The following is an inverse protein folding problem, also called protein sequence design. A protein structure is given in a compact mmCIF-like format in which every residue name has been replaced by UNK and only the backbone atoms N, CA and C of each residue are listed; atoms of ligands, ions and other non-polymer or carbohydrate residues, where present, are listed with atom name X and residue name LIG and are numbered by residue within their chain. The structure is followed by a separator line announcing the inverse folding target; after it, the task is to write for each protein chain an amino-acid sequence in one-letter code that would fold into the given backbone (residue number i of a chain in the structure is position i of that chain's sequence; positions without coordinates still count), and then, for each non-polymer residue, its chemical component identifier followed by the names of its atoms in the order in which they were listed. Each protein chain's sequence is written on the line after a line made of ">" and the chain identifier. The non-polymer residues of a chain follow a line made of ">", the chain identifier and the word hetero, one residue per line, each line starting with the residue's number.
data_IF_692900160905
#
_entry.id   IF_692900160905
#
_cell.length_a   1.000
_cell.length_b   1.000
_cell.length_c   1.000
_cell.angle_alpha   90.00
_cell.angle_beta   90.00
_cell.angle_gamma   90.00
#
_symmetry.space_group_name_H-M   'P 1'
#
loop_
_entity.id
_entity.type
_entity.pdbx_description
1 polymer ?
#
# COMPACT_ATOMS: atom_id res chain seq x y z
N UNK A 1 -9.13 -0.53 -12.63
CA UNK A 1 -7.81 -0.93 -11.95
C UNK A 1 -8.08 -1.14 -10.40
N UNK A 2 -8.09 -2.34 -9.82
CA UNK A 2 -8.75 -2.40 -8.23
C UNK A 2 -7.08 -2.25 -7.86
N UNK A 3 -6.13 -0.89 -6.81
CA UNK A 3 -5.20 -0.96 -6.13
C UNK A 3 -5.62 -2.00 -5.27
N UNK A 4 -4.28 -3.11 -5.81
CA UNK A 4 -3.96 -4.00 -5.29
C UNK A 4 -2.69 -4.14 -3.97
N UNK A 5 -1.83 -2.64 -4.45
CA UNK A 5 -1.09 -2.53 -3.39
C UNK A 5 -1.30 -2.09 -1.91
N UNK A 6 -0.98 -2.18 -0.77
CA UNK A 6 -1.24 -2.38 0.71
C UNK A 6 0.40 -1.88 0.96
N UNK A 7 0.45 -0.39 0.39
CA UNK A 7 1.85 -0.30 1.11
C UNK A 7 1.94 0.14 2.48
N UNK A 8 2.69 -0.08 3.49
CA UNK A 8 3.00 0.53 4.71
C UNK A 8 2.04 0.18 5.92
N UNK A 9 1.86 -1.26 6.16
CA UNK A 9 0.95 -1.72 7.03
C UNK A 9 0.77 -0.79 8.63
N UNK A 10 1.70 -0.04 9.24
CA UNK A 10 2.22 0.50 10.31
C UNK A 10 2.04 2.17 10.54
N UNK A 11 1.41 2.65 9.81
CA UNK A 11 0.61 4.40 9.78
C UNK A 11 -0.61 3.98 10.84
N UNK A 12 -0.37 5.00 11.31
CA UNK A 12 -1.98 5.21 12.36
C UNK A 12 -2.99 5.98 11.04
N UNK A 13 -3.95 5.40 11.00
CA UNK A 13 -5.24 5.32 10.47
C UNK A 13 -5.88 6.85 10.48
N UNK A 14 -5.92 8.11 9.79
CA UNK A 14 -6.65 9.32 10.59
C UNK A 14 -7.56 8.89 10.43
N UNK A 15 -8.72 9.12 11.56
CA UNK A 15 -9.99 9.40 11.19
C UNK A 15 -10.64 10.96 11.87
N UNK A 16 -11.70 11.75 11.50
CA UNK A 16 -12.39 12.74 11.52
C UNK A 16 -12.68 13.37 13.26
N UNK A 17 -13.16 12.07 13.41
CA UNK A 17 -13.46 11.83 15.45
C UNK A 17 -11.90 11.71 16.23
N UNK A 18 -11.12 10.98 15.39
CA UNK A 18 -9.89 11.34 15.58
C UNK A 18 -9.03 12.71 16.05
N UNK A 19 -9.24 12.93 14.72
CA UNK A 19 -8.49 14.84 14.43
C UNK A 19 -8.92 15.61 15.41
N UNK A 20 -10.56 15.53 15.93
CA UNK A 20 -11.13 16.31 16.89
C UNK A 20 -10.52 16.12 18.49
N UNK A 21 -10.97 14.91 18.76
CA UNK A 21 -10.45 14.34 20.04
C UNK A 21 -8.52 14.74 20.11
N UNK A 22 -8.04 15.10 19.15
CA UNK A 22 -6.86 15.60 19.52
C UNK A 22 -6.29 16.72 19.70
N UNK A 23 -7.58 17.92 19.57
CA UNK A 23 -7.41 18.91 20.13
C UNK A 23 -7.49 19.33 22.01
N UNK A 24 -7.73 18.08 22.51
CA UNK A 24 -8.34 17.78 23.71
C UNK A 24 -7.32 16.74 24.50
N UNK A 25 -6.36 16.20 23.59
CA UNK A 25 -5.42 14.82 24.00
C UNK A 25 -4.15 15.59 23.93
N UNK A 26 -4.16 16.71 25.58
CA UNK A 26 -2.72 17.20 25.69
C UNK A 26 -1.87 16.60 26.10
N UNK A 27 -2.46 14.96 26.43
CA UNK A 27 -1.48 13.58 27.10
C UNK A 27 -1.04 13.13 25.92
N UNK A 28 -1.03 13.12 24.93
CA UNK A 28 -0.76 12.27 23.60
C UNK A 28 -1.21 10.94 23.77
N UNK A 29 -1.84 10.68 24.20
CA UNK A 29 -2.65 9.43 24.63
C UNK A 29 -3.32 8.83 23.71
N UNK A 30 -3.75 9.71 22.33
CA UNK A 30 -4.47 9.31 20.89
C UNK A 30 -4.04 8.57 19.97
N UNK A 31 -2.29 8.75 20.27
CA UNK A 31 -1.48 8.59 19.06
C UNK A 31 -1.14 6.55 19.83
N UNK A 32 -2.01 5.66 18.71
CA UNK A 32 -1.87 4.44 17.97
C UNK A 32 -1.62 4.08 16.95
N UNK A 33 -0.67 3.29 16.55
CA UNK A 33 0.07 2.66 15.26
C UNK A 33 -0.37 1.28 14.54
N UNK A 34 -1.06 1.36 13.88
CA UNK A 34 -1.40 -0.28 13.46
C UNK A 34 0.24 -1.33 13.66
N UNK A 35 -0.60 -1.89 14.16
CA UNK A 35 0.62 -3.12 14.94
C UNK A 35 0.54 -4.02 13.91
N UNK A 36 1.89 -5.31 13.70
CA UNK A 36 1.99 -6.71 13.10
C UNK A 36 1.88 -7.39 14.47
N UNK A 37 1.31 -8.77 14.18
CA UNK A 37 1.43 -9.98 15.20
C UNK A 37 2.68 -10.07 15.71
N UNK A 38 4.05 -9.52 14.75
CA UNK A 38 5.35 -9.60 15.10
C UNK A 38 6.18 -9.24 13.67
N UNK A 39 7.18 -8.43 14.17
CA UNK A 39 8.01 -7.36 13.21
C UNK A 39 8.29 -8.58 11.92
N UNK A 40 8.59 -9.89 12.19
CA UNK A 40 9.33 -10.63 10.94
C UNK A 40 8.04 -10.68 10.06
N UNK A 41 6.75 -11.53 10.58
CA UNK A 41 5.29 -10.99 9.51
C UNK A 41 5.44 -10.02 8.98
N UNK A 42 4.96 -8.63 9.56
CA UNK A 42 5.44 -7.12 8.62
C UNK A 42 6.14 -7.71 7.92
N UNK A 43 7.51 -7.79 7.28
CA UNK A 43 8.63 -7.40 6.79
C UNK A 43 8.31 -8.66 5.40
N UNK A 44 8.30 -9.90 5.73
CA UNK A 44 7.86 -10.69 4.73
C UNK A 44 6.39 -9.88 3.90
N UNK A 45 5.70 -9.77 4.39
CA UNK A 45 4.73 -9.06 3.84
C UNK A 45 4.90 -7.93 3.28
N UNK A 46 5.27 -7.00 3.47
CA UNK A 46 5.90 -5.91 2.17
C UNK A 46 6.78 -6.36 1.67
N UNK A 47 7.96 -7.30 1.97
CA UNK A 47 8.69 -7.71 0.80
C UNK A 47 7.98 -8.08 -0.57
N UNK A 48 6.84 -9.02 0.17
CA UNK A 48 5.76 -9.72 -0.75
C UNK A 48 5.02 -8.84 -1.76
N UNK A 49 4.85 -7.98 -1.05
CA UNK A 49 4.13 -6.65 -1.74
C UNK A 49 4.82 -6.20 -2.80
N UNK A 50 6.10 -5.75 -2.78
CA UNK A 50 7.16 -5.05 -3.19
C UNK A 50 7.28 -5.87 -4.61
N UNK A 51 7.73 -7.39 -4.59
CA UNK A 51 7.64 -8.26 -5.44
C UNK A 51 6.41 -8.27 -6.17
N UNK A 52 5.45 -8.67 -5.76
CA UNK A 52 4.05 -8.25 -6.48
C UNK A 52 3.84 -6.81 -7.09
N UNK A 53 4.38 -6.34 -6.73
CA UNK A 53 3.78 -4.80 -7.45
C UNK A 53 4.80 -4.42 -8.66
N UNK A 54 6.14 -5.04 -8.69
CA UNK A 54 7.17 -5.11 -9.94
C UNK A 54 6.85 -5.94 -11.07
N UNK A 55 5.89 -7.06 -10.41
CA UNK A 55 5.93 -8.28 -11.20
C UNK A 55 4.11 -7.67 -11.97
N UNK A 56 3.12 -6.87 -11.46
CA UNK A 56 2.06 -6.68 -11.99
C UNK A 56 2.22 -5.17 -13.36
N UNK A 57 3.55 -4.63 -12.97
CA UNK A 57 4.14 -3.49 -13.53
C UNK A 57 4.57 -4.16 -14.84
N UNK A 58 5.80 -5.58 -14.87
CA UNK A 58 5.96 -5.99 -16.18
C UNK A 58 5.16 -6.58 -16.51
N UNK A 59 4.32 -7.31 -15.85
CA UNK A 59 3.37 -7.74 -16.82
C UNK A 59 2.37 -6.87 -17.74
N UNK A 60 1.98 -5.76 -17.03
CA UNK A 60 1.01 -4.62 -17.84
C UNK A 60 1.85 -3.75 -18.91
N UNK A 61 3.43 -3.60 -18.90
CA UNK A 61 3.87 -3.06 -19.73
C UNK A 61 4.40 -4.16 -20.73
N UNK A 62 4.43 -5.55 -21.18
CA UNK A 62 4.52 -6.33 -21.79
C UNK A 62 3.36 -6.39 -22.80
N UNK A 63 2.06 -6.77 -22.00
CA UNK A 63 0.95 -6.55 -22.53
C UNK A 63 0.49 -5.30 -23.10
N UNK A 64 1.17 -3.96 -22.69
CA UNK A 64 0.72 -2.87 -23.31
C UNK A 64 1.85 -2.86 -24.62
N UNK A 65 2.93 -3.75 -24.36
CA UNK A 65 3.97 -3.53 -25.52
C UNK A 65 2.97 -4.30 -27.23
N UNK A 66 3.37 -5.32 -26.43
CA UNK A 66 2.01 -6.44 -26.99
C UNK A 66 0.95 -5.72 -28.29
N UNK A 67 0.08 -5.22 -27.39
CA UNK A 67 -0.90 -4.40 -28.35
C UNK A 67 -0.86 -3.02 -28.90
N UNK A 68 0.44 -2.87 -28.63
CA UNK A 68 0.77 -1.43 -29.40
C UNK A 68 1.35 -2.13 -30.82
N UNK A 69 2.38 -2.93 -30.69
CA UNK A 69 2.66 -3.10 -32.16
C UNK A 69 1.78 -4.37 -32.88
N UNK A 70 0.62 -4.60 -32.10
CA UNK A 70 -0.15 -5.39 -33.29
C UNK A 70 -1.25 -4.46 -34.02
N UNK A 71 -1.18 -3.16 -33.42
CA UNK A 71 -2.05 -1.85 -33.72
C UNK A 71 -1.19 -1.57 -35.22
N UNK A 72 0.07 -1.19 -34.90
CA UNK A 72 1.48 -0.71 -35.68
C UNK A 72 1.45 -1.45 -37.31
N UNK A 73 1.20 -3.27 -36.76
CA UNK A 73 1.31 -4.02 -37.57
C UNK A 73 -0.07 -4.38 -38.83
N UNK A 74 -0.67 -3.09 -38.27
CA UNK A 74 -2.39 -3.07 -39.19
C UNK A 74 -2.33 -2.58 -39.99
#
# INVERSE_FOLDING_TARGET
>A
MKNLYVFGKLFAKPSFIEGMSRLLDLGGTLQEYNSSESEQKADIKEIKNDWRAVGDDLRFSVSSYEQNFAKQSK
#
